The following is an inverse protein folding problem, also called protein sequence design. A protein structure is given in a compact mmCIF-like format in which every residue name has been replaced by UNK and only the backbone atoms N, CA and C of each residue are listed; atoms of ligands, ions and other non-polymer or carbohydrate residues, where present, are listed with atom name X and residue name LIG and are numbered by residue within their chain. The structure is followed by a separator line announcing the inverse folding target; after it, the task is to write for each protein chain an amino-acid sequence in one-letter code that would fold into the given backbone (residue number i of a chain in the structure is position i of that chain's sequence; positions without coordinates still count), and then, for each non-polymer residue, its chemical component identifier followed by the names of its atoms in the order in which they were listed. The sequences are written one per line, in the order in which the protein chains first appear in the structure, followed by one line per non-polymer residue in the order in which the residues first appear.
data_IF_066009445081
#
_entry.id   IF_066009445081
#
_cell.length_a   1.000
_cell.length_b   1.000
_cell.length_c   1.000
_cell.angle_alpha   90.00
_cell.angle_beta   90.00
_cell.angle_gamma   90.00
#
_symmetry.space_group_name_H-M   'P 1'
#
loop_
_entity.id
_entity.type
_entity.pdbx_description
1 polymer ?
#
# COMPACT_ATOMS: atom_id res chain seq x y z
N UNK A 1 39.01 36.51 -34.99
CA UNK A 1 39.11 35.39 -34.93
C UNK A 1 39.53 34.73 -33.68
N UNK A 2 38.01 33.73 -32.89
CA UNK A 2 37.99 32.73 -34.01
C UNK A 2 36.35 32.37 -33.33
N UNK A 3 35.52 32.15 -34.35
CA UNK A 3 34.38 31.56 -34.15
C UNK A 3 34.39 29.81 -33.90
N UNK A 4 34.35 29.63 -33.27
CA UNK A 4 34.17 28.17 -32.80
C UNK A 4 32.95 27.76 -33.54
N UNK A 5 32.09 26.64 -34.79
CA UNK A 5 31.50 26.54 -35.21
C UNK A 5 31.41 25.04 -34.15
N UNK A 6 29.87 25.15 -34.02
CA UNK A 6 29.44 24.38 -33.42
C UNK A 6 29.93 22.44 -33.87
N UNK A 7 30.38 21.97 -32.98
CA UNK A 7 30.46 20.51 -32.97
C UNK A 7 29.22 19.80 -33.72
N UNK A 8 29.29 19.42 -34.63
CA UNK A 8 27.75 18.36 -35.02
C UNK A 8 27.76 17.51 -34.09
N UNK A 9 26.98 17.45 -33.22
CA UNK A 9 26.80 16.16 -32.03
C UNK A 9 25.85 15.27 -32.81
N UNK A 10 26.18 14.38 -32.20
CA UNK A 10 25.61 12.46 -33.15
C UNK A 10 23.64 13.07 -32.36
N UNK A 11 23.04 13.15 -33.47
CA UNK A 11 21.48 12.94 -33.38
C UNK A 11 20.86 11.44 -33.82
N UNK A 12 21.47 10.84 -34.22
CA UNK A 12 21.34 9.32 -34.44
C UNK A 12 21.26 8.27 -32.98
N UNK A 13 21.93 8.44 -32.22
CA UNK A 13 22.45 7.27 -31.61
C UNK A 13 21.20 6.80 -30.50
N UNK A 14 20.22 7.91 -29.96
CA UNK A 14 19.21 7.25 -29.23
C UNK A 14 17.90 6.51 -30.24
N UNK A 15 18.30 6.92 -31.33
CA UNK A 15 17.29 5.66 -32.70
C UNK A 15 17.85 4.74 -32.58
N UNK A 16 19.34 4.50 -32.83
CA UNK A 16 20.56 3.53 -32.75
C UNK A 16 20.10 2.77 -31.75
N UNK A 17 19.96 3.14 -30.37
CA UNK A 17 20.25 2.57 -29.37
C UNK A 17 18.77 1.70 -28.87
N UNK A 18 17.74 2.37 -29.53
CA UNK A 18 16.25 1.82 -29.40
C UNK A 18 16.11 0.96 -30.84
N UNK A 19 16.81 0.83 -31.62
CA UNK A 19 16.99 0.16 -32.69
C UNK A 19 15.39 0.32 -34.06
N UNK A 20 15.17 1.88 -34.10
CA UNK A 20 14.24 2.47 -34.96
C UNK A 20 14.94 3.52 -35.60
N UNK A 21 13.92 3.92 -37.00
CA UNK A 21 14.28 5.18 -37.58
C UNK A 21 14.33 5.87 -37.10
N UNK A 22 14.87 7.58 -37.49
CA UNK A 22 14.54 9.01 -37.23
C UNK A 22 13.41 9.36 -37.57
N UNK A 23 12.72 8.67 -38.56
CA UNK A 23 11.10 9.02 -38.59
C UNK A 23 10.18 8.18 -37.98
N UNK A 24 10.91 7.43 -36.96
CA UNK A 24 9.77 6.55 -36.10
C UNK A 24 8.59 7.81 -35.44
N UNK A 25 7.17 7.00 -35.33
CA UNK A 25 5.83 7.27 -34.57
C UNK A 25 6.34 6.83 -33.15
N UNK A 26 5.53 7.51 -32.10
CA UNK A 26 5.44 7.46 -30.84
C UNK A 26 4.69 6.08 -30.86
N UNK A 27 3.76 5.39 -31.34
CA UNK A 27 3.66 3.65 -30.95
C UNK A 27 5.04 3.13 -31.08
N UNK A 28 5.75 3.28 -32.34
CA UNK A 28 7.28 2.25 -32.86
C UNK A 28 8.22 2.40 -31.53
N UNK A 29 8.44 3.58 -31.58
CA UNK A 29 8.94 4.24 -30.06
C UNK A 29 8.48 3.21 -28.35
N UNK A 30 7.79 3.64 -28.27
CA UNK A 30 7.03 3.20 -27.06
C UNK A 30 7.18 1.18 -27.36
N UNK A 31 6.99 0.74 -28.42
CA UNK A 31 6.84 -0.77 -28.72
C UNK A 31 8.13 -1.80 -29.16
N UNK A 32 9.25 -0.78 -29.49
CA UNK A 32 10.52 -0.63 -29.76
C UNK A 32 11.19 -0.55 -28.50
N UNK A 33 11.16 0.22 -27.62
CA UNK A 33 11.71 0.38 -25.96
C UNK A 33 10.60 -0.85 -25.20
N UNK A 34 9.68 -1.47 -25.07
CA UNK A 34 9.00 -2.50 -24.50
C UNK A 34 9.85 -3.63 -25.14
N UNK A 35 10.29 -3.97 -26.18
CA UNK A 35 11.13 -5.18 -26.99
C UNK A 35 12.38 -5.08 -26.21
N UNK A 36 12.77 -3.96 -26.15
CA UNK A 36 14.32 -3.80 -25.48
C UNK A 36 14.26 -4.11 -23.98
N UNK A 37 13.76 -3.75 -23.61
CA UNK A 37 13.57 -3.53 -22.20
C UNK A 37 13.64 -4.92 -20.99
N UNK A 38 12.35 -5.61 -22.13
CA UNK A 38 12.28 -7.13 -21.53
C UNK A 38 13.67 -7.50 -21.61
N UNK A 39 14.14 -7.86 -23.12
CA UNK A 39 15.49 -8.49 -22.99
C UNK A 39 16.71 -7.89 -22.26
N UNK A 40 16.40 -6.88 -21.87
CA UNK A 40 17.61 -6.17 -21.54
C UNK A 40 17.52 -5.93 -20.05
N UNK A 41 16.55 -6.41 -19.17
CA UNK A 41 16.19 -6.36 -17.90
C UNK A 41 17.19 -7.38 -17.23
N UNK A 42 17.46 -6.57 -16.10
CA UNK A 42 18.68 -7.14 -14.80
C UNK A 42 18.10 -8.25 -14.48
N UNK A 43 16.72 -8.43 -14.25
CA UNK A 43 16.46 -9.84 -13.27
C UNK A 43 16.44 -11.31 -14.39
N UNK A 44 16.53 -10.59 -15.76
CA UNK A 44 16.73 -11.26 -16.75
C UNK A 44 17.98 -11.74 -17.40
N UNK A 45 18.98 -11.20 -16.34
CA UNK A 45 20.53 -11.13 -17.12
C UNK A 45 21.10 -10.14 -18.12
N UNK A 46 20.18 -8.99 -18.54
CA UNK A 46 20.77 -8.38 -19.51
C UNK A 46 21.50 -7.57 -18.48
N UNK A 47 22.35 -6.39 -19.75
CA UNK A 47 23.32 -5.39 -19.01
C UNK A 47 22.55 -4.36 -18.66
N UNK A 48 22.91 -3.81 -17.09
CA UNK A 48 22.46 -2.68 -16.48
C UNK A 48 22.58 -1.52 -17.14
N UNK A 49 23.58 -1.48 -17.68
CA UNK A 49 24.50 -0.04 -18.32
C UNK A 49 23.62 -0.14 -19.47
N UNK A 50 22.89 -1.16 -20.49
CA UNK A 50 22.45 -0.98 -21.46
C UNK A 50 20.91 -0.33 -21.36
N UNK A 51 20.46 -1.30 -20.03
CA UNK A 51 19.29 -0.44 -19.47
C UNK A 51 18.56 0.74 -19.37
N UNK A 52 19.81 0.89 -18.62
CA UNK A 52 19.81 2.61 -18.34
C UNK A 52 19.81 3.63 -19.67
N UNK A 53 20.37 3.60 -20.34
CA UNK A 53 20.87 3.97 -22.00
C UNK A 53 19.36 3.86 -22.55
N UNK A 54 19.15 2.73 -22.61
CA UNK A 54 17.69 1.68 -23.35
C UNK A 54 16.13 3.11 -22.63
N UNK A 55 16.28 3.31 -21.24
CA UNK A 55 15.82 3.83 -20.40
C UNK A 55 15.54 5.52 -20.95
N UNK A 56 17.10 6.14 -21.16
CA UNK A 56 17.57 7.54 -21.30
C UNK A 56 17.06 7.92 -22.63
N UNK A 57 17.04 7.21 -24.02
CA UNK A 57 16.93 7.18 -25.20
C UNK A 57 15.39 7.29 -25.46
N UNK A 58 14.39 6.56 -24.94
CA UNK A 58 13.20 6.51 -24.67
C UNK A 58 12.42 7.35 -23.87
N UNK A 59 12.67 7.94 -22.99
CA UNK A 59 12.06 9.15 -22.58
C UNK A 59 12.64 10.76 -23.01
N UNK A 60 14.25 10.86 -23.62
CA UNK A 60 14.05 12.20 -24.76
C UNK A 60 13.30 11.92 -25.68
N UNK A 61 12.61 10.32 -26.37
CA UNK A 61 12.36 9.66 -27.81
C UNK A 61 10.93 10.70 -27.73
N UNK A 62 10.15 10.18 -26.52
CA UNK A 62 8.60 10.15 -26.32
C UNK A 62 8.39 11.16 -25.82
N UNK A 63 8.84 12.18 -25.87
CA UNK A 63 8.33 13.55 -25.44
C UNK A 63 8.80 14.46 -26.74
N UNK A 64 7.67 15.26 -27.45
CA UNK A 64 7.73 15.88 -28.75
C UNK A 64 8.98 17.04 -28.23
N UNK A 65 8.61 17.97 -27.30
CA UNK A 65 9.39 18.83 -26.72
C UNK A 65 10.81 18.45 -26.52
N UNK A 66 11.71 17.22 -26.04
CA UNK A 66 12.89 17.00 -25.97
C UNK A 66 13.06 16.32 -26.97
N UNK A 67 12.56 15.69 -28.16
CA UNK A 67 12.89 14.87 -28.91
C UNK A 67 13.85 16.13 -30.31
N UNK A 68 12.35 17.52 -30.45
CA UNK A 68 13.01 18.16 -31.06
C UNK A 68 14.29 19.08 -30.72
N UNK A 69 14.34 19.11 -29.49
CA UNK A 69 15.69 19.70 -28.89
C UNK A 69 16.91 18.36 -29.06
N UNK A 70 16.57 17.06 -29.21
CA UNK A 70 17.86 16.12 -29.48
C UNK A 70 17.84 16.58 -30.95
N UNK A 71 16.85 16.08 -31.62
CA UNK A 71 17.17 16.25 -32.90
C UNK A 71 17.88 17.45 -33.77
N UNK A 72 17.82 18.63 -33.23
CA UNK A 72 18.30 19.90 -33.56
C UNK A 72 19.38 19.92 -32.96
N UNK A 73 20.16 19.75 -31.59
CA UNK A 73 21.52 20.04 -30.67
C UNK A 73 22.14 18.53 -30.22
N UNK A 74 21.90 17.57 -30.82
CA UNK A 74 22.21 16.54 -30.24
C UNK A 74 22.66 15.95 -28.29
N UNK A 75 23.36 15.13 -28.81
CA UNK A 75 23.27 14.48 -27.23
C UNK A 75 23.96 15.68 -25.96
N UNK A 76 24.68 16.41 -26.91
CA UNK A 76 25.71 17.34 -26.15
C UNK A 76 24.83 18.84 -25.71
N UNK A 77 23.92 18.83 -25.86
CA UNK A 77 23.18 19.58 -25.49
C UNK A 77 22.31 19.33 -24.07
N UNK A 78 21.56 18.13 -24.25
CA UNK A 78 21.71 17.72 -22.79
C UNK A 78 22.26 17.09 -21.77
N UNK A 79 23.96 17.42 -22.27
CA UNK A 79 24.78 17.30 -21.33
C UNK A 79 25.45 18.45 -20.29
N UNK A 80 25.22 19.36 -21.26
CA UNK A 80 26.01 20.83 -21.15
C UNK A 80 24.96 21.74 -20.64
N UNK A 81 23.71 21.15 -19.97
CA UNK A 81 23.08 21.92 -18.81
C UNK A 81 23.35 21.20 -17.61
N UNK A 82 24.03 20.13 -17.06
CA UNK A 82 24.96 19.84 -16.26
C UNK A 82 26.43 20.03 -15.70
N UNK A 83 26.40 21.44 -15.58
CA UNK A 83 27.31 21.78 -14.83
C UNK A 83 28.14 22.01 -13.66
N UNK A 84 28.88 20.94 -12.53
CA UNK A 84 29.34 21.27 -11.60
C UNK A 84 28.81 20.13 -10.30
N UNK A 85 29.23 19.29 -9.78
CA UNK A 85 29.41 18.83 -8.01
C UNK A 85 29.27 17.30 -8.61
N UNK A 86 30.58 16.32 -7.80
CA UNK A 86 30.39 15.25 -7.86
C UNK A 86 29.57 15.01 -6.46
N UNK A 87 28.80 13.34 -6.96
CA UNK A 87 27.97 12.83 -5.79
C UNK A 87 27.18 12.26 -6.13
N UNK A 88 27.22 10.75 -5.74
CA UNK A 88 26.24 9.60 -6.16
C UNK A 88 24.96 9.51 -5.70
N UNK A 89 24.33 10.35 -6.59
CA UNK A 89 22.66 10.43 -6.40
C UNK A 89 21.99 10.13 -7.40
N UNK A 90 20.53 9.50 -7.33
CA UNK A 90 19.77 8.72 -8.20
C UNK A 90 19.13 9.82 -8.98
N UNK A 91 19.69 9.38 -10.42
CA UNK A 91 19.27 10.54 -11.62
C UNK A 91 17.92 10.80 -12.37
N UNK A 92 17.24 10.55 -10.95
CA UNK A 92 15.45 10.97 -10.58
C UNK A 92 14.95 12.05 -10.26
N UNK A 93 16.30 12.10 -9.70
CA UNK A 93 15.81 13.55 -8.33
C UNK A 93 16.55 14.28 -8.75
N UNK A 94 17.54 14.43 -9.58
CA UNK A 94 18.04 15.94 -10.02
C UNK A 94 17.64 16.37 -11.32
N UNK A 95 16.45 15.54 -12.22
CA UNK A 95 15.51 16.03 -13.04
C UNK A 95 14.23 16.67 -12.94
N UNK A 96 13.62 16.24 -11.24
CA UNK A 96 12.70 17.14 -10.72
C UNK A 96 13.08 18.35 -10.40
N UNK A 97 14.33 18.13 -9.66
CA UNK A 97 14.98 19.66 -9.37
C UNK A 97 15.00 20.76 -10.64
N UNK A 98 15.35 20.53 -11.52
CA UNK A 98 15.98 21.43 -12.83
C UNK A 98 14.63 21.44 -14.01
N UNK A 99 13.39 20.53 -13.76
CA UNK A 99 12.67 20.69 -14.22
C UNK A 99 11.08 21.08 -14.01
N UNK A 100 11.14 20.85 -12.48
CA UNK A 100 10.18 21.35 -11.24
C UNK A 100 10.76 22.31 -10.42
N UNK A 101 11.92 23.21 -10.68
CA UNK A 101 11.59 23.97 -9.82
C UNK A 101 12.61 25.46 -10.24
N UNK A 102 11.93 26.52 -10.84
CA UNK A 102 12.29 27.85 -10.59
C UNK A 102 13.36 28.22 -11.84
N UNK A 103 13.76 29.00 -13.29
CA UNK A 103 14.43 30.25 -13.09
C UNK A 103 14.00 30.26 -14.60
N UNK A 104 12.92 29.68 -15.54
CA UNK A 104 12.72 30.44 -16.95
C UNK A 104 11.66 30.19 -17.32
N UNK A 105 10.72 31.19 -16.75
CA UNK A 105 9.30 31.44 -17.33
C UNK A 105 9.17 33.02 -17.67
N UNK A 106 9.80 33.49 -18.50
CA UNK A 106 9.17 34.80 -19.26
C UNK A 106 7.87 34.72 -19.88
N UNK A 107 7.18 35.28 -19.51
CA UNK A 107 5.79 35.72 -19.93
C UNK A 107 4.86 34.50 -19.90
N UNK A 108 3.75 33.80 -19.88
CA UNK A 108 2.69 33.55 -19.48
C UNK A 108 1.73 33.64 -18.35
N UNK A 109 0.55 34.02 -18.82
CA UNK A 109 -0.77 34.70 -18.29
C UNK A 109 -0.78 33.74 -16.41
N UNK A 110 -0.44 34.36 -15.58
CA UNK A 110 -0.80 34.24 -14.33
C UNK A 110 -2.54 34.18 -14.02
N UNK A 111 -3.12 32.91 -14.74
CA UNK A 111 -4.02 32.58 -14.25
C UNK A 111 -4.21 32.02 -12.80
N UNK A 112 -5.01 32.75 -11.76
CA UNK A 112 -4.79 32.45 -10.27
C UNK A 112 -5.14 31.44 -10.47
N UNK A 113 -4.48 29.89 -10.52
CA UNK A 113 -5.18 28.79 -10.16
C UNK A 113 -5.32 29.04 -8.79
N UNK A 114 -6.39 28.52 -8.73
CA UNK A 114 -7.33 28.98 -7.42
C UNK A 114 -6.43 27.51 -6.41
N UNK A 115 -6.34 28.22 -5.20
CA UNK A 115 -5.46 27.19 -4.56
C UNK A 115 -6.45 26.28 -4.22
N UNK A 116 -6.66 24.83 -4.50
CA UNK A 116 -7.54 23.59 -3.65
C UNK A 116 -7.08 23.60 -2.67
N UNK A 117 -8.25 23.33 -1.78
CA UNK A 117 -8.05 22.98 -0.38
C UNK A 117 -7.58 21.35 -0.08
N UNK A 118 -7.08 21.07 1.04
CA UNK A 118 -6.50 19.55 1.44
C UNK A 118 -7.98 18.81 1.51
N UNK A 119 -7.69 17.82 0.54
CA UNK A 119 -8.70 16.70 1.43
C UNK A 119 -8.52 15.89 2.60
N UNK A 120 -9.66 15.54 3.09
CA UNK A 120 -10.08 14.79 4.36
C UNK A 120 -10.24 13.67 4.32
N UNK A 121 -9.48 12.71 4.80
CA UNK A 121 -9.88 11.15 4.85
C UNK A 121 -10.24 10.66 5.91
N UNK A 122 -11.56 10.02 6.19
CA UNK A 122 -12.20 9.45 7.25
C UNK A 122 -12.07 7.72 7.39
N UNK A 123 -11.90 7.24 8.28
CA UNK A 123 -11.89 5.65 8.09
C UNK A 123 -13.41 5.86 9.07
N UNK A 124 -14.38 4.97 7.54
CA UNK A 124 -15.68 4.34 8.16
C UNK A 124 -15.13 2.96 8.70
N UNK A 125 -15.88 2.57 9.68
CA UNK A 125 -15.46 1.36 10.61
C UNK A 125 -16.96 0.29 9.79
N UNK A 126 -17.51 -0.60 9.25
CA UNK A 126 -18.28 -1.27 8.80
C UNK A 126 -18.22 -2.82 9.02
N UNK A 127 -19.10 -3.00 9.77
CA UNK A 127 -19.20 -4.46 10.01
C UNK A 127 -19.60 -5.69 8.44
N UNK A 128 -19.19 -7.06 8.50
CA UNK A 128 -19.42 -7.46 7.67
C UNK A 128 -21.08 -7.90 6.68
N UNK A 129 -21.90 -8.26 8.22
CA UNK A 129 -23.43 -7.69 7.87
C UNK A 129 -24.09 -6.45 7.54
N UNK A 130 -23.30 -5.20 7.46
CA UNK A 130 -23.41 -4.27 7.28
C UNK A 130 -23.06 -3.92 5.63
N UNK A 131 -21.80 -4.86 5.26
CA UNK A 131 -21.59 -5.28 3.94
C UNK A 131 -22.30 -5.83 2.92
N UNK A 132 -23.19 -7.03 4.03
CA UNK A 132 -23.66 -7.64 3.34
C UNK A 132 -25.11 -6.89 3.16
N UNK A 133 -26.00 -6.68 3.99
CA UNK A 133 -27.41 -5.88 3.94
C UNK A 133 -27.34 -4.50 3.18
N UNK A 134 -25.85 -3.66 3.36
CA UNK A 134 -26.34 -2.57 2.95
C UNK A 134 -26.54 -1.91 4.37
N UNK A 135 -26.10 -0.48 4.78
CA UNK A 135 -26.64 0.03 6.02
C UNK A 135 -26.04 1.91 5.16
N UNK A 136 -26.58 2.79 6.05
CA UNK A 136 -26.70 4.22 6.14
C UNK A 136 -26.18 4.70 7.77
N UNK A 137 -25.05 5.29 7.69
CA UNK A 137 -24.57 5.46 9.01
C UNK A 137 -24.25 6.89 9.21
N UNK A 138 -25.00 7.81 9.95
CA UNK A 138 -24.70 9.24 10.09
C UNK A 138 -23.50 9.59 11.16
N UNK A 139 -22.72 10.84 10.21
CA UNK A 139 -21.36 10.82 10.94
C UNK A 139 -21.56 12.70 11.06
N UNK A 140 -21.04 13.12 12.53
CA UNK A 140 -20.90 14.20 12.58
C UNK A 140 -19.29 14.40 12.36
N UNK A 141 -19.46 15.52 11.59
CA UNK A 141 -17.87 16.40 11.43
C UNK A 141 -17.88 17.58 12.01
N UNK A 142 -16.82 18.09 12.79
CA UNK A 142 -16.47 19.36 12.47
C UNK A 142 -15.48 19.49 11.09
N UNK A 143 -16.25 20.80 10.86
CA UNK A 143 -15.35 21.63 9.41
C UNK A 143 -15.16 23.17 9.85
N UNK A 144 -14.08 23.61 9.03
CA UNK A 144 -13.96 25.20 9.12
C UNK A 144 -14.68 25.56 7.87
N UNK A 145 -15.53 26.58 7.72
CA UNK A 145 -16.21 27.39 7.44
C UNK A 145 -15.95 29.06 7.00
N UNK A 146 -15.98 29.30 6.22
CA UNK A 146 -15.83 30.48 5.77
C UNK A 146 -17.03 31.27 6.92
N UNK A 147 -16.01 32.36 7.53
CA UNK A 147 -16.92 32.91 8.71
C UNK A 147 -18.32 33.62 8.02
N UNK A 148 -19.66 33.56 8.46
CA UNK A 148 -20.79 33.70 7.93
C UNK A 148 -20.96 35.43 7.78
N UNK A 149 -20.74 35.62 9.07
CA UNK A 149 -20.79 37.68 8.87
C UNK A 149 -19.95 37.96 8.17
N UNK A 150 -18.36 37.95 7.87
CA UNK A 150 -17.54 38.70 7.41
C UNK A 150 -16.77 38.21 5.81
N UNK A 151 -17.39 36.88 5.61
CA UNK A 151 -17.34 36.03 4.38
C UNK A 151 -16.31 36.31 4.15
N UNK A 152 -15.47 35.67 4.55
CA UNK A 152 -13.80 35.27 4.59
C UNK A 152 -12.85 36.44 4.98
N UNK A 153 -13.40 37.72 5.15
CA UNK A 153 -12.02 38.45 5.21
C UNK A 153 -11.68 39.19 6.39
N UNK A 154 -12.28 38.31 7.25
CA UNK A 154 -11.78 38.43 9.20
C UNK A 154 -12.49 39.78 9.49
N UNK A 155 -12.51 41.10 9.22
CA UNK A 155 -12.78 42.17 9.63
C UNK A 155 -14.73 42.42 9.39
N UNK A 156 -14.99 43.36 10.25
CA UNK A 156 -16.35 43.83 10.15
C UNK A 156 -16.77 44.98 8.90
N UNK A 157 -15.93 45.82 8.60
CA UNK A 157 -15.57 46.58 7.51
C UNK A 157 -15.07 46.15 5.93
N UNK A 158 -14.45 45.11 6.53
CA UNK A 158 -13.84 43.97 5.13
C UNK A 158 -12.67 45.13 4.44
N UNK A 159 -12.32 45.68 5.20
CA UNK A 159 -10.47 46.60 5.21
C UNK A 159 -9.95 45.47 6.14
N UNK A 160 -8.52 45.37 5.57
CA UNK A 160 -7.27 44.43 6.23
C UNK A 160 -6.07 45.41 6.04
N UNK A 161 -5.22 45.90 6.60
CA UNK A 161 -3.97 46.79 6.74
C UNK A 161 -2.86 45.96 6.45
N UNK A 162 -1.62 46.79 5.58
CA UNK A 162 -0.83 45.89 5.29
C UNK A 162 -0.15 45.56 6.65
N UNK A 163 0.78 44.34 6.51
CA UNK A 163 1.18 44.32 8.04
C UNK A 163 2.82 44.88 7.97
N UNK A 164 3.26 46.06 8.79
CA UNK A 164 4.32 46.78 9.37
C UNK A 164 5.83 45.88 9.27
N UNK A 165 5.74 44.70 9.84
CA UNK A 165 6.41 44.19 10.36
C UNK A 165 7.48 43.46 9.46
N UNK A 166 6.48 42.76 8.16
CA UNK A 166 6.93 42.29 6.90
C UNK A 166 6.80 43.32 5.96
N UNK A 167 6.31 44.49 5.47
CA UNK A 167 6.21 45.28 4.82
C UNK A 167 4.72 44.53 3.59
N UNK A 168 3.68 43.66 4.27
CA UNK A 168 3.07 43.08 2.84
C UNK A 168 4.01 42.02 2.72
N UNK A 169 5.16 41.32 3.09
CA UNK A 169 5.51 39.85 2.01
C UNK A 169 4.74 38.32 2.91
N UNK A 170 4.48 38.79 4.15
CA UNK A 170 4.32 37.92 4.79
C UNK A 170 5.46 36.65 5.68
N UNK A 171 6.73 36.84 5.24
CA UNK A 171 8.23 36.44 6.04
C UNK A 171 8.69 37.33 6.43
N UNK A 172 9.54 36.97 7.29
CA UNK A 172 10.63 37.86 7.84
C UNK A 172 11.94 36.75 7.85
N UNK A 173 13.25 38.12 7.07
CA UNK A 173 14.52 37.42 6.73
C UNK A 173 15.18 37.91 8.22
N UNK A 174 15.48 36.66 8.88
CA UNK A 174 16.75 37.02 9.68
C UNK A 174 17.78 36.46 9.31
N UNK A 175 19.04 37.44 9.92
CA UNK A 175 20.14 36.90 9.33
C UNK A 175 21.23 36.34 10.65
N UNK A 176 21.50 35.50 10.34
CA UNK A 176 22.37 34.87 11.56
C UNK A 176 23.93 34.87 11.14
N UNK A 177 24.95 35.33 11.70
CA UNK A 177 26.33 35.32 11.78
C UNK A 177 26.58 33.77 11.98
N UNK A 178 27.24 32.84 11.03
CA UNK A 178 27.62 31.66 11.46
C UNK A 178 28.78 31.62 11.52
N UNK A 179 30.07 32.36 11.00
CA UNK A 179 31.24 32.55 11.14
C UNK A 179 31.80 34.06 10.67
N UNK A 180 32.85 33.90 10.60
CA UNK A 180 34.12 35.34 9.96
C UNK A 180 33.47 35.22 8.95
N UNK A 181 32.97 36.65 7.94
CA UNK A 181 32.59 36.65 6.88
C UNK A 181 31.39 35.75 5.69
N UNK A 182 30.81 34.69 7.06
CA UNK A 182 29.57 33.57 6.82
C UNK A 182 28.72 34.38 7.28
N UNK A 183 27.44 34.66 6.98
CA UNK A 183 26.31 35.69 7.06
C UNK A 183 24.97 34.39 6.41
N UNK A 184 24.11 33.51 7.21
CA UNK A 184 23.24 32.42 6.62
C UNK A 184 22.07 33.51 6.92
N UNK A 185 21.00 34.11 5.57
CA UNK A 185 19.75 34.63 6.08
C UNK A 185 18.64 33.24 5.90
N UNK A 186 18.20 33.18 7.31
CA UNK A 186 17.27 32.58 7.49
C UNK A 186 15.36 33.14 7.52
N UNK A 187 14.55 32.77 6.77
CA UNK A 187 13.99 33.10 6.53
C UNK A 187 12.76 32.38 7.13
N UNK A 188 11.78 33.19 8.03
CA UNK A 188 10.64 32.70 9.12
C UNK A 188 9.13 33.59 8.91
N UNK A 189 7.90 32.66 8.96
CA UNK A 189 7.05 33.25 9.14
C UNK A 189 6.90 34.21 9.98
N UNK A 190 6.34 35.41 9.34
CA UNK A 190 6.09 36.71 10.22
C UNK A 190 5.39 36.57 11.26
N UNK A 191 5.83 36.26 12.66
CA UNK A 191 4.93 36.63 13.95
C UNK A 191 3.41 37.72 14.00
N UNK A 192 3.58 38.85 13.22
CA UNK A 192 2.74 39.54 13.49
C UNK A 192 1.74 39.29 12.66
N UNK A 193 2.19 38.78 11.48
CA UNK A 193 0.21 38.58 10.53
C UNK A 193 0.59 37.07 10.08
N UNK A 194 1.22 36.19 10.49
CA UNK A 194 1.69 34.77 10.94
C UNK A 194 1.16 34.16 9.31
N UNK A 195 2.29 34.98 8.28
CA UNK A 195 2.33 34.58 6.85
C UNK A 195 1.06 35.25 5.96
N UNK A 196 -0.10 35.79 6.48
CA UNK A 196 -0.99 36.90 5.77
C UNK A 196 -0.69 38.17 4.87
N UNK A 197 0.22 38.41 5.39
CA UNK A 197 0.98 39.68 4.92
C UNK A 197 0.12 40.95 5.12
N UNK A 198 -1.31 40.64 6.39
CA UNK A 198 -2.17 41.76 6.41
C UNK A 198 -2.27 41.43 7.85
N UNK A 199 -2.79 42.93 8.39
CA UNK A 199 -3.39 43.21 10.00
C UNK A 199 -4.18 43.47 9.84
N UNK A 200 -5.25 43.10 10.59
CA UNK A 200 -7.01 43.39 10.86
C UNK A 200 -6.88 44.31 12.20
N UNK A 201 -7.12 45.67 12.41
CA UNK A 201 -7.30 46.61 13.52
C UNK A 201 -8.07 45.75 14.55
N UNK A 202 -7.64 46.06 15.90
CA UNK A 202 -8.48 45.32 16.60
C UNK A 202 -10.05 45.88 16.85
N UNK A 203 -10.49 46.90 16.50
CA UNK A 203 -11.53 47.66 16.55
C UNK A 203 -12.45 46.95 15.93
N UNK A 204 -11.67 46.58 14.29
CA UNK A 204 -12.52 46.01 13.42
C UNK A 204 -12.62 44.70 12.84
N UNK A 205 -11.55 43.74 14.10
CA UNK A 205 -11.85 42.13 13.95
C UNK A 205 -12.85 42.06 13.82
N UNK A 206 -13.64 40.76 13.26
CA UNK A 206 -15.35 40.46 13.30
C UNK A 206 -15.14 39.59 14.90
N UNK A 207 -16.21 40.11 15.64
CA UNK A 207 -16.81 39.32 16.60
C UNK A 207 -16.77 38.11 16.16
N UNK A 208 -17.05 36.99 15.16
CA UNK A 208 -17.49 35.69 15.44
C UNK A 208 -16.38 34.98 15.02
N UNK A 209 -15.05 35.45 14.18
CA UNK A 209 -14.16 34.55 13.90
C UNK A 209 -12.95 35.03 14.52
N UNK A 210 -13.18 36.98 15.21
CA UNK A 210 -11.98 37.36 15.90
C UNK A 210 -10.90 37.28 15.18
N UNK A 211 -10.65 37.87 13.50
CA UNK A 211 -9.82 37.70 12.80
C UNK A 211 -9.44 36.45 11.89
N UNK A 212 -9.82 35.01 12.33
CA UNK A 212 -9.05 33.78 12.23
C UNK A 212 -10.15 33.72 10.42
N UNK A 213 -10.62 34.80 9.93
CA UNK A 213 -12.01 34.36 8.66
C UNK A 213 -12.73 33.18 8.80
N UNK A 214 -12.19 32.39 9.27
CA UNK A 214 -13.14 30.73 9.54
C UNK A 214 -13.81 30.11 10.87
N UNK A 215 -14.91 29.50 11.07
CA UNK A 215 -15.36 29.29 11.88
C UNK A 215 -15.83 27.75 11.80
N UNK A 216 -15.92 27.18 13.22
CA UNK A 216 -16.34 26.00 12.93
C UNK A 216 -17.63 25.56 12.92
N UNK A 217 -18.37 24.72 11.78
CA UNK A 217 -19.37 24.19 11.91
C UNK A 217 -19.68 22.00 12.23
N UNK A 218 -20.43 22.20 12.98
CA UNK A 218 -20.81 20.80 13.12
C UNK A 218 -21.74 20.58 12.13
N UNK A 219 -21.39 19.59 10.84
CA UNK A 219 -22.24 18.91 10.02
C UNK A 219 -22.60 17.48 10.63
N UNK A 220 -23.35 17.25 9.92
CA UNK A 220 -23.66 15.43 10.03
C UNK A 220 -23.86 15.23 8.54
N UNK A 221 -23.21 14.27 8.08
CA UNK A 221 -22.81 13.76 6.68
C UNK A 221 -23.76 12.24 6.86
N UNK A 222 -24.58 12.01 6.27
CA UNK A 222 -25.02 10.52 6.05
C UNK A 222 -24.22 9.68 4.62
N UNK A 223 -23.77 8.82 4.93
CA UNK A 223 -22.93 7.79 4.62
C UNK A 223 -23.23 6.47 4.26
N UNK A 224 -24.06 6.40 3.18
CA UNK A 224 -24.89 5.12 2.38
C UNK A 224 -23.40 4.12 2.20
N UNK A 225 -23.29 2.85 2.80
CA UNK A 225 -22.77 1.59 2.90
C UNK A 225 -23.70 0.73 1.58
N UNK A 226 -23.30 0.79 0.26
CA UNK A 226 -23.78 -0.22 -0.40
C UNK A 226 -23.51 -1.23 -0.31
N UNK A 227 -24.56 -2.79 -0.85
CA UNK A 227 -23.81 -4.11 -0.98
C UNK A 227 -22.97 -4.11 -1.97
N UNK A 228 -22.65 -4.99 -0.97
CA UNK A 228 -21.07 -5.51 -1.75
C UNK A 228 -19.39 -4.53 -1.72
N UNK A 229 -19.69 -3.49 -1.07
CA UNK A 229 -18.85 -2.84 -1.21
C UNK A 229 -17.47 -3.31 -0.68
N UNK A 230 -16.34 -3.03 -1.22
CA UNK A 230 -15.15 -3.64 -0.71
C UNK A 230 -14.34 -2.73 0.37
N UNK A 231 -13.13 -3.47 1.52
CA UNK A 231 -12.28 -3.17 2.03
C UNK A 231 -11.78 -2.20 1.26
N UNK A 232 -11.46 -0.86 1.45
CA UNK A 232 -10.82 0.31 1.19
C UNK A 232 -11.34 1.34 0.00
N UNK A 233 -12.80 0.92 -0.42
CA UNK A 233 -13.36 1.29 -1.28
C UNK A 233 -14.21 3.27 -0.77
N UNK A 234 -13.60 4.11 -1.29
CA UNK A 234 -13.47 5.27 -1.15
C UNK A 234 -15.17 5.77 -1.67
N UNK A 235 -15.88 6.79 -0.36
CA UNK A 235 -17.28 7.26 -0.68
C UNK A 235 -16.89 8.62 -0.96
N UNK A 236 -17.19 9.62 -1.80
CA UNK A 236 -16.44 10.75 -1.48
C UNK A 236 -17.53 11.81 -1.75
N UNK A 237 -17.61 13.02 -0.57
CA UNK A 237 -18.72 14.16 -0.63
C UNK A 237 -17.69 15.35 -0.61
N UNK A 238 -17.99 15.74 -2.11
CA UNK A 238 -17.27 16.86 -2.73
C UNK A 238 -17.55 18.24 -2.11
N UNK A 239 -16.75 18.81 -1.86
CA UNK A 239 -16.25 20.19 -1.75
C UNK A 239 -16.46 20.62 0.01
N UNK A 240 -16.92 19.52 0.76
CA UNK A 240 -17.01 19.08 2.04
C UNK A 240 -16.21 19.03 2.93
N UNK A 241 -14.91 19.32 2.29
CA UNK A 241 -13.76 19.84 3.96
C UNK A 241 -13.54 20.90 4.30
N UNK A 242 -12.60 21.17 4.62
CA UNK A 242 -12.38 22.56 5.09
C UNK A 242 -12.03 23.74 4.17
N UNK A 243 -12.94 24.77 4.68
CA UNK A 243 -12.84 25.94 3.59
C UNK A 243 -12.10 26.77 4.15
N UNK A 244 -11.04 27.56 3.50
CA UNK A 244 -10.24 28.31 3.60
C UNK A 244 -10.32 29.75 2.64
N UNK A 245 -9.84 31.43 2.90
CA UNK A 245 -9.72 32.36 2.01
C UNK A 245 -9.56 31.75 0.86
N UNK A 246 -10.17 32.27 -0.44
CA UNK A 246 -8.79 32.31 -1.57
C UNK A 246 -8.83 31.11 -2.06
N UNK A 247 -9.29 30.16 -1.16
CA UNK A 247 -8.90 28.44 -1.70
C UNK A 247 -10.26 27.67 -2.26
N UNK A 248 -10.22 27.10 -2.77
CA UNK A 248 -11.52 25.96 -3.42
C UNK A 248 -11.33 24.77 -2.38
N UNK A 249 -12.43 24.67 -2.01
CA UNK A 249 -12.85 23.51 -0.99
C UNK A 249 -12.41 22.43 -1.67
N UNK A 250 -11.49 21.24 -0.57
CA UNK A 250 -11.01 19.83 -0.83
C UNK A 250 -12.86 18.87 -0.52
N UNK A 251 -11.94 17.72 -0.73
CA UNK A 251 -13.74 16.78 -0.48
C UNK A 251 -13.09 16.11 1.15
N UNK A 252 -14.32 15.63 1.52
CA UNK A 252 -14.41 14.84 2.49
C UNK A 252 -14.62 13.32 1.83
N UNK A 253 -13.32 12.10 2.01
CA UNK A 253 -12.99 10.81 1.66
C UNK A 253 -13.09 9.89 2.72
N UNK A 254 -14.63 9.10 2.63
CA UNK A 254 -14.46 8.01 3.83
C UNK A 254 -13.86 6.85 2.76
N UNK A 255 -12.96 6.30 3.52
CA UNK A 255 -12.47 5.00 3.41
C UNK A 255 -13.13 4.16 4.37
N UNK A 256 -13.63 3.26 3.52
CA UNK A 256 -14.47 1.47 4.23
C UNK A 256 -13.66 1.01 4.49
N UNK A 257 -13.58 0.77 5.93
CA UNK A 257 -13.01 -0.30 6.36
C UNK A 257 -13.37 -1.18 6.65
N UNK A 258 -13.43 -2.71 6.61
CA UNK A 258 -14.19 -3.74 7.29
C UNK A 258 -13.68 -4.36 8.28
N UNK A 259 -14.48 -4.72 9.49
CA UNK A 259 -14.25 -5.04 10.52
C UNK A 259 -14.08 -6.56 10.55
N UNK A 260 -13.33 -7.16 11.38
CA UNK A 260 -13.11 -8.79 11.57
C UNK A 260 -14.46 -9.53 11.88
N UNK A 261 -15.19 -10.48 11.49
CA UNK A 261 -15.47 -11.11 11.64
C UNK A 261 -15.71 -12.22 12.47
N UNK A 262 -16.27 -12.89 13.87
CA UNK A 262 -15.92 -13.80 14.62
C UNK A 262 -16.03 -14.93 14.06
N UNK A 263 -17.25 -15.45 13.07
CA UNK A 263 -17.03 -16.69 12.42
C UNK A 263 -16.83 -16.63 10.60
N UNK A 264 -17.07 -15.53 9.95
CA UNK A 264 -17.00 -15.05 8.59
C UNK A 264 -15.46 -14.64 8.19
N UNK A 265 -15.21 -15.34 7.33
CA UNK A 265 -13.61 -14.43 6.38
C UNK A 265 -14.33 -14.28 5.07
N UNK A 266 -14.44 -12.93 4.62
CA UNK A 266 -14.49 -12.29 3.33
C UNK A 266 -13.37 -12.51 3.00
N UNK A 267 -13.55 -13.12 1.46
CA UNK A 267 -12.32 -13.17 0.26
C UNK A 267 -13.35 -12.56 -0.79
N UNK A 268 -12.67 -11.37 -0.93
CA UNK A 268 -13.33 -10.71 -2.81
C UNK A 268 -14.81 -11.04 -2.56
N UNK A 269 -16.05 -11.13 -3.36
CA UNK A 269 -17.30 -11.79 -3.20
C UNK A 269 -17.52 -12.83 -2.39
N UNK A 270 -16.29 -13.63 -2.26
CA UNK A 270 -16.95 -14.94 -1.21
C UNK A 270 -16.70 -15.24 -0.12
N UNK A 271 -17.06 -15.85 0.94
CA UNK A 271 -17.46 -15.96 2.20
C UNK A 271 -16.94 -17.17 2.76
N UNK A 272 -16.10 -17.76 3.78
CA UNK A 272 -15.33 -18.99 3.98
C UNK A 272 -15.96 -18.62 5.53
N UNK A 273 -16.15 -19.89 6.48
CA UNK A 273 -16.47 -20.29 7.44
C UNK A 273 -15.46 -21.53 8.07
N UNK A 274 -15.46 -22.02 9.16
CA UNK A 274 -14.30 -22.92 9.68
C UNK A 274 -15.52 -23.51 10.32
N UNK A 275 -16.01 -24.77 10.27
CA UNK A 275 -17.25 -25.52 11.08
C UNK A 275 -16.25 -27.21 11.73
N UNK A 276 -16.73 -27.48 12.20
CA UNK A 276 -15.69 -28.32 13.11
C UNK A 276 -17.10 -29.39 13.15
N UNK A 277 -16.51 -30.74 12.77
CA UNK A 277 -17.42 -32.11 13.27
C UNK A 277 -16.38 -33.18 13.33
N UNK A 278 -17.41 -34.11 14.25
CA UNK A 278 -17.06 -35.33 14.80
C UNK A 278 -16.53 -36.63 13.77
N UNK A 279 -15.47 -37.04 14.07
CA UNK A 279 -15.72 -38.37 13.27
C UNK A 279 -16.27 -38.85 12.72
N UNK A 280 -17.57 -39.34 13.25
CA UNK A 280 -18.57 -40.20 13.28
C UNK A 280 -20.14 -39.27 12.42
N UNK A 281 -20.17 -37.79 12.27
CA UNK A 281 -20.51 -37.36 11.52
C UNK A 281 -20.07 -37.02 9.97
N UNK A 282 -18.36 -36.98 10.14
CA UNK A 282 -17.88 -37.14 8.68
C UNK A 282 -18.14 -38.46 8.04
N UNK A 283 -18.22 -39.76 8.21
CA UNK A 283 -18.54 -40.51 7.97
C UNK A 283 -19.33 -41.17 7.78
N UNK A 284 -20.48 -40.91 8.63
CA UNK A 284 -22.20 -41.21 8.43
C UNK A 284 -22.88 -40.05 8.27
N UNK A 285 -22.33 -39.25 7.92
CA UNK A 285 -23.09 -37.35 7.73
C UNK A 285 -23.32 -36.95 8.47
N UNK A 286 -24.06 -35.57 8.29
CA UNK A 286 -24.59 -34.82 9.39
C UNK A 286 -25.72 -33.62 8.70
N UNK A 287 -26.21 -33.43 9.46
CA UNK A 287 -27.00 -31.63 9.52
C UNK A 287 -26.62 -30.76 10.37
N UNK A 288 -26.47 -29.59 10.23
CA UNK A 288 -26.77 -28.67 11.37
C UNK A 288 -27.57 -27.07 10.40
N UNK A 289 -27.79 -26.07 10.85
CA UNK A 289 -28.52 -24.90 10.65
C UNK A 289 -26.96 -24.09 11.51
N UNK A 290 -27.15 -22.80 10.17
CA UNK A 290 -25.93 -22.23 10.47
C UNK A 290 -26.68 -20.68 10.19
N UNK A 291 -26.47 -19.56 11.18
CA UNK A 291 -26.97 -18.54 10.77
C UNK A 291 -26.38 -17.50 9.82
N UNK A 292 -26.69 -17.29 8.45
CA UNK A 292 -25.91 -16.32 7.56
C UNK A 292 -25.91 -14.66 8.32
N UNK A 293 -25.22 -14.03 7.41
CA UNK A 293 -25.11 -12.54 7.35
C UNK A 293 -26.43 -11.75 7.01
N UNK A 294 -27.28 -12.29 6.73
CA UNK A 294 -28.49 -11.12 6.96
C UNK A 294 -30.16 -11.89 8.09
N UNK A 295 -29.26 -12.66 8.79
CA UNK A 295 -30.17 -13.57 10.10
C UNK A 295 -30.75 -14.58 9.55
N UNK A 296 -30.91 -15.25 7.79
CA UNK A 296 -32.09 -16.53 7.56
C UNK A 296 -30.91 -17.73 8.49
N UNK A 297 -31.47 -18.82 8.54
CA UNK A 297 -30.86 -20.55 9.05
C UNK A 297 -30.94 -20.92 7.63
N UNK A 298 -29.44 -20.68 7.34
CA UNK A 298 -29.38 -22.38 5.87
C UNK A 298 -28.98 -23.67 7.06
N UNK A 299 -29.94 -24.47 6.75
CA UNK A 299 -29.80 -26.06 6.67
C UNK A 299 -28.97 -26.62 5.93
N UNK A 300 -27.71 -26.92 6.51
CA UNK A 300 -26.47 -27.56 5.66
C UNK A 300 -25.99 -29.24 6.29
N UNK A 301 -26.13 -29.96 4.85
CA UNK A 301 -26.69 -31.54 4.84
C UNK A 301 -25.69 -32.16 3.93
N UNK A 302 -25.20 -33.13 4.52
CA UNK A 302 -24.58 -34.42 4.01
C UNK A 302 -25.36 -35.03 2.50
N UNK A 303 -24.36 -35.21 1.74
CA UNK A 303 -25.05 -36.35 0.92
C UNK A 303 -25.25 -37.47 1.78
N UNK A 304 -26.10 -38.57 1.29
CA UNK A 304 -26.10 -39.88 1.78
C UNK A 304 -24.45 -40.74 1.49
N UNK A 305 -24.06 -40.93 2.17
CA UNK A 305 -22.61 -41.64 1.90
C UNK A 305 -21.34 -41.25 1.81
N UNK A 306 -21.54 -39.90 1.78
CA UNK A 306 -20.83 -38.65 1.21
C UNK A 306 -19.54 -38.69 2.48
N UNK A 307 -18.22 -39.06 2.04
CA UNK A 307 -17.03 -38.67 3.03
C UNK A 307 -16.73 -37.50 3.18
N UNK A 308 -16.57 -36.94 4.41
CA UNK A 308 -15.76 -35.29 4.55
C UNK A 308 -14.50 -35.47 5.40
N UNK A 309 -13.27 -35.46 4.36
CA UNK A 309 -12.57 -35.49 4.85
C UNK A 309 -11.61 -34.18 6.23
N UNK A 310 -10.66 -34.08 6.76
CA UNK A 310 -10.47 -33.14 7.65
C UNK A 310 -9.49 -32.35 6.38
N UNK A 311 -10.12 -31.01 6.87
CA UNK A 311 -9.59 -29.91 6.08
C UNK A 311 -10.05 -29.64 4.57
N UNK A 312 -11.24 -30.42 4.17
CA UNK A 312 -11.49 -30.17 2.98
C UNK A 312 -12.92 -28.91 2.76
N UNK A 313 -13.27 -28.34 1.67
CA UNK A 313 -13.69 -27.49 1.76
C UNK A 313 -15.04 -28.04 1.22
N UNK A 314 -16.41 -27.26 1.43
CA UNK A 314 -17.38 -27.53 0.11
C UNK A 314 -18.14 -25.93 0.23
N UNK A 315 -18.73 -26.15 -1.05
CA UNK A 315 -19.05 -24.85 -1.39
C UNK A 315 -21.01 -24.74 -1.54
N UNK A 316 -21.65 -23.19 -0.96
CA UNK A 316 -23.17 -23.09 -1.36
C UNK A 316 -22.65 -22.81 -2.00
N UNK A 317 -23.37 -22.29 -3.23
CA UNK A 317 -23.42 -21.52 -4.49
C UNK A 317 -24.34 -20.27 -4.20
N UNK A 318 -24.23 -18.90 -4.56
CA UNK A 318 -25.26 -17.70 -4.13
C UNK A 318 -25.61 -17.70 -2.62
N UNK A 319 -24.61 -17.45 -2.15
CA UNK A 319 -24.50 -17.69 -0.39
C UNK A 319 -23.02 -16.78 -0.04
N UNK A 320 -22.76 -16.37 -0.94
CA UNK A 320 -21.21 -15.09 -0.72
C UNK A 320 -21.58 -14.24 -0.67
N UNK A 321 -21.05 -13.02 -0.57
CA UNK A 321 -20.94 -11.54 -0.88
C UNK A 321 -21.80 -10.82 -1.93
N UNK A 322 -22.88 -10.21 -1.51
CA UNK A 322 -23.35 -9.27 -3.13
C UNK A 322 -22.49 -9.15 -3.80
N UNK A 323 -22.41 -8.82 -5.12
CA UNK A 323 -21.41 -7.71 -5.85
C UNK A 323 -21.74 -6.94 -5.89
N UNK A 324 -21.16 -5.66 -5.34
CA UNK A 324 -21.09 -4.16 -5.70
C UNK A 324 -21.55 -4.01 -6.95
N UNK A 325 -22.61 -2.83 -7.02
CA UNK A 325 -23.38 -2.35 -8.02
C UNK A 325 -24.57 -3.74 -8.57
N UNK A 326 -24.53 -4.95 -8.24
CA UNK A 326 -24.79 -5.89 -8.77
C UNK A 326 -25.33 -6.98 -7.44
N UNK A 327 -26.63 -6.24 -6.63
CA UNK A 327 -26.46 -7.05 -5.26
C UNK A 327 -27.45 -7.83 -6.08
N UNK A 328 -28.22 -8.19 -7.36
CA UNK A 328 -28.89 -9.27 -7.58
C UNK A 328 -28.00 -10.79 -7.25
N UNK A 329 -26.33 -10.60 -8.24
CA UNK A 329 -25.36 -11.60 -8.27
C UNK A 329 -24.41 -11.55 -6.69
N UNK A 330 -24.56 -13.09 -6.42
CA UNK A 330 -23.50 -13.64 -5.13
C UNK A 330 -22.40 -14.30 -5.51
N UNK A 331 -21.50 -13.99 -5.26
CA UNK A 331 -20.54 -14.93 -4.94
C UNK A 331 -20.98 -16.12 -3.95
N UNK A 332 -20.03 -17.53 -3.94
CA UNK A 332 -19.96 -18.44 -3.40
C UNK A 332 -19.92 -18.44 -1.70
N UNK A 333 -20.32 -19.28 -0.88
CA UNK A 333 -19.99 -19.75 0.53
C UNK A 333 -19.28 -20.90 0.83
N UNK A 334 -17.81 -20.94 1.29
CA UNK A 334 -16.98 -21.96 1.48
C UNK A 334 -17.46 -22.35 3.07
N UNK A 335 -17.41 -23.47 3.39
CA UNK A 335 -17.11 -24.23 4.72
C UNK A 335 -16.12 -25.07 4.62
N UNK A 336 -14.95 -24.65 5.19
CA UNK A 336 -14.16 -25.19 5.78
C UNK A 336 -14.12 -27.01 6.64
N UNK A 337 -14.00 -27.81 6.73
CA UNK A 337 -14.33 -28.44 7.52
C UNK A 337 -13.42 -29.00 8.60
N UNK A 338 -13.45 -29.05 9.85
CA UNK A 338 -12.23 -29.69 10.81
C UNK A 338 -12.77 -30.99 11.09
N UNK A 339 -11.90 -32.49 11.12
CA UNK A 339 -12.68 -33.58 12.05
C UNK A 339 -12.11 -33.77 13.36
N UNK A 340 -12.75 -33.51 14.47
CA UNK A 340 -12.49 -33.95 15.50
C UNK A 340 -12.24 -35.53 15.52
N UNK A 341 -11.22 -35.83 16.19
CA UNK A 341 -10.76 -37.19 16.32
C UNK A 341 -11.56 -37.55 18.00
N UNK A 342 -12.21 -39.11 18.12
CA UNK A 342 -12.06 -39.30 19.68
C UNK A 342 -10.76 -39.27 20.41
N UNK A 343 -10.67 -38.95 21.52
CA UNK A 343 -9.63 -39.35 22.53
C UNK A 343 -8.75 -40.86 22.19
N UNK A 344 -7.81 -40.90 22.88
CA UNK A 344 -6.97 -42.07 22.39
C UNK A 344 -7.71 -42.95 24.32
N UNK A 345 -7.87 -44.01 23.86
CA UNK A 345 -8.78 -44.99 24.82
C UNK A 345 -9.93 -44.80 25.04
N UNK A 346 -11.08 -43.99 24.15
CA UNK A 346 -12.38 -44.40 24.40
C UNK A 346 -13.21 -45.46 23.50
N UNK A 347 -12.48 -46.07 22.45
CA UNK A 347 -12.60 -46.81 21.43
C UNK A 347 -12.32 -48.65 22.35
N UNK A 348 -13.32 -49.13 22.96
CA UNK A 348 -12.75 -50.61 23.55
C UNK A 348 -12.12 -51.39 22.41
N UNK A 349 -11.54 -53.00 22.67
CA UNK A 349 -11.10 -53.91 21.43
C UNK A 349 -12.24 -54.27 20.74
N UNK A 350 -13.38 -54.33 21.20
CA UNK A 350 -14.54 -55.05 20.37
C UNK A 350 -15.00 -53.74 19.00
N UNK A 351 -14.95 -52.46 19.35
CA UNK A 351 -15.42 -52.03 18.74
C UNK A 351 -14.42 -51.86 17.38
N UNK A 352 -12.90 -51.08 18.28
CA UNK A 352 -12.05 -51.42 17.03
C UNK A 352 -11.98 -52.86 16.20
N UNK A 353 -12.55 -54.00 16.28
CA UNK A 353 -12.76 -55.18 15.72
C UNK A 353 -13.40 -55.15 14.38
N UNK A 354 -15.02 -53.85 15.12
CA UNK A 354 -15.92 -53.64 13.90
C UNK A 354 -15.92 -52.85 13.10
N UNK A 355 -15.01 -51.75 13.47
CA UNK A 355 -14.55 -50.68 12.70
C UNK A 355 -13.50 -51.30 11.70
N UNK A 356 -12.89 -52.10 11.92
CA UNK A 356 -11.91 -53.05 11.21
C UNK A 356 -12.19 -53.66 9.95
N UNK A 357 -13.57 -53.59 10.23
CA UNK A 357 -14.67 -54.91 9.26
C UNK A 357 -15.43 -53.88 8.39
N UNK A 358 -15.26 -52.62 8.74
CA UNK A 358 -15.90 -51.71 8.03
C UNK A 358 -15.62 -50.36 6.93
N UNK A 359 -14.21 -50.08 7.53
CA UNK A 359 -13.13 -49.08 7.16
C UNK A 359 -12.09 -50.46 5.88
N UNK A 360 -11.60 -49.68 5.25
CA UNK A 360 -10.60 -50.03 4.30
C UNK A 360 -9.34 -50.77 4.74
N UNK A 361 -9.77 -52.41 4.45
CA UNK A 361 -8.57 -53.38 4.68
C UNK A 361 -7.47 -52.54 5.34
N UNK A 362 -6.36 -53.12 6.41
CA UNK A 362 -5.23 -52.70 6.57
C UNK A 362 -4.21 -53.22 5.56
N UNK A 363 -3.33 -52.47 4.89
CA UNK A 363 -3.08 -52.73 3.55
C UNK A 363 -1.97 -53.43 4.54
N UNK A 364 -1.88 -54.53 3.65
CA UNK A 364 -1.27 -55.95 4.08
C UNK A 364 0.14 -55.55 4.44
N UNK A 365 0.32 -55.92 5.74
CA UNK A 365 1.71 -55.67 5.75
C UNK A 365 2.13 -57.03 4.92
N UNK A 366 3.01 -56.55 3.92
CA UNK A 366 4.04 -57.04 3.22
C UNK A 366 5.19 -57.67 3.46
N UNK A 367 5.24 -58.10 4.99
CA UNK A 367 6.26 -58.30 5.90
C UNK A 367 6.10 -59.42 6.05
N UNK A 368 6.58 -60.60 4.81
CA UNK A 368 7.35 -61.67 4.76
C UNK A 368 7.83 -62.05 6.46
N UNK A 369 7.70 -63.28 7.13
CA UNK A 369 8.09 -63.89 7.83
C UNK A 369 9.61 -63.75 8.49
N UNK A 370 10.55 -63.43 6.78
CA UNK A 370 11.49 -63.61 7.03
C UNK A 370 12.48 -61.92 6.82
N UNK A 371 11.74 -60.76 7.27
CA UNK A 371 12.01 -59.85 7.15
C UNK A 371 12.08 -59.01 8.74
N UNK A 372 11.42 -59.62 9.81
CA UNK A 372 11.14 -59.45 11.25
C UNK A 372 12.38 -59.75 11.81
N UNK A 373 13.30 -60.54 12.09
CA UNK A 373 14.45 -60.59 12.69
C UNK A 373 15.10 -59.15 12.72
N UNK A 374 15.74 -59.00 11.37
CA UNK A 374 16.60 -57.88 11.28
C UNK A 374 15.72 -56.41 11.32
N UNK A 375 14.16 -56.47 11.69
CA UNK A 375 13.77 -55.36 12.38
C UNK A 375 13.83 -54.36 13.66
N UNK A 376 14.40 -53.58 14.54
CA UNK A 376 14.70 -53.38 15.47
C UNK A 376 12.64 -52.63 16.07
N UNK A 377 12.27 -53.42 17.18
CA UNK A 377 10.82 -53.01 17.70
C UNK A 377 11.13 -51.75 17.69
N UNK A 378 10.63 -50.31 17.29
CA UNK A 378 10.52 -49.24 18.10
C UNK A 378 9.30 -48.45 18.67
N UNK A 379 9.06 -47.98 19.68
CA UNK A 379 8.01 -47.37 20.16
C UNK A 379 8.01 -45.61 20.17
N UNK A 380 6.15 -45.61 19.32
CA UNK A 380 6.30 -44.41 19.01
C UNK A 380 5.59 -43.26 20.26
N UNK A 381 6.23 -42.50 20.51
CA UNK A 381 6.02 -41.25 21.60
C UNK A 381 5.07 -40.47 21.05
N UNK A 382 4.38 -39.68 21.76
CA UNK A 382 3.31 -38.42 21.98
C UNK A 382 4.17 -36.77 21.56
N UNK A 383 4.39 -36.96 20.72
CA UNK A 383 5.40 -34.96 20.87
C UNK A 383 4.98 -34.40 20.61
N UNK A 384 4.81 -33.11 21.14
CA UNK A 384 4.64 -31.88 20.78
C UNK A 384 5.76 -31.44 19.79
N UNK A 385 5.73 -31.09 18.69
CA UNK A 385 6.58 -31.04 17.64
C UNK A 385 7.32 -29.53 18.13
N UNK A 386 6.28 -28.36 18.08
CA UNK A 386 6.46 -26.81 18.77
C UNK A 386 7.66 -27.14 20.01
N UNK A 387 7.10 -27.75 21.13
CA UNK A 387 8.05 -27.73 22.27
C UNK A 387 8.89 -28.58 21.91
N UNK A 388 8.93 -29.57 21.65
CA UNK A 388 10.57 -30.39 20.88
C UNK A 388 11.71 -29.17 20.15
N UNK A 389 11.27 -28.96 19.17
CA UNK A 389 11.84 -28.01 18.32
C UNK A 389 12.63 -26.95 19.42
N UNK A 390 11.68 -26.12 20.18
CA UNK A 390 12.05 -25.28 20.99
C UNK A 390 13.14 -26.41 22.01
N UNK A 391 12.99 -27.05 22.51
CA UNK A 391 13.71 -27.55 23.43
C UNK A 391 14.97 -28.18 22.78
N UNK A 392 15.61 -28.43 21.33
CA UNK A 392 16.38 -28.40 20.64
C UNK A 392 17.22 -27.35 20.51
N UNK A 393 16.48 -26.58 20.08
CA UNK A 393 17.25 -25.39 19.39
C UNK A 393 17.52 -24.43 20.92
N UNK A 394 17.65 -24.45 21.98
CA UNK A 394 18.08 -24.13 23.54
C UNK A 394 18.98 -24.76 23.98
N UNK A 395 19.27 -26.55 23.32
CA UNK A 395 20.59 -27.35 23.46
C UNK A 395 21.23 -26.81 22.91
N UNK A 396 21.00 -26.62 21.49
CA UNK A 396 21.79 -25.90 20.01
C UNK A 396 22.97 -24.79 20.53
N UNK A 397 21.89 -23.67 21.42
CA UNK A 397 22.52 -22.89 22.04
C UNK A 397 23.61 -22.90 23.09
N UNK A 398 23.17 -23.90 23.65
CA UNK A 398 23.86 -24.21 25.12
C UNK A 398 25.30 -24.88 24.72
N UNK A 399 25.11 -26.14 23.26
CA UNK A 399 26.23 -26.25 23.15
C UNK A 399 27.37 -25.88 22.04
N UNK A 400 26.97 -24.38 21.29
CA UNK A 400 27.41 -23.40 20.50
C UNK A 400 28.28 -22.69 21.68
N UNK A 401 27.80 -22.56 23.15
CA UNK A 401 28.13 -21.57 24.53
C UNK A 401 29.62 -22.31 25.31
N UNK A 402 29.55 -23.84 24.84
CA UNK A 402 30.47 -24.48 25.44
C UNK A 402 31.78 -24.87 24.38
N UNK A 403 31.44 -24.69 22.88
CA UNK A 403 32.54 -24.59 21.91
C UNK A 403 33.32 -23.07 21.78
N UNK A 404 32.84 -22.32 22.55
CA UNK A 404 33.18 -20.88 21.95
C UNK A 404 34.28 -20.74 23.34
N UNK A 405 34.88 -21.51 24.25
CA UNK A 405 35.29 -21.88 25.35
C UNK A 405 36.13 -22.44 25.27
N UNK A 406 36.36 -22.99 24.68
CA UNK A 406 37.57 -23.94 24.50
C UNK A 406 38.56 -23.64 23.61
N UNK A 407 38.15 -22.74 22.74
CA UNK A 407 38.71 -22.37 21.58
C UNK A 407 39.73 -20.88 22.12
N UNK A 408 40.00 -20.99 23.39
CA UNK A 408 40.74 -19.76 23.87
C UNK A 408 42.29 -20.05 24.45
N UNK A 409 42.45 -21.69 24.05
CA UNK A 409 43.97 -21.81 24.55
C UNK A 409 44.59 -22.89 23.72
N UNK A 410 44.92 -22.07 22.36
CA UNK A 410 45.90 -22.39 21.25
C UNK A 410 46.87 -21.66 20.87
N UNK A 411 48.06 -21.56 21.36
CA UNK A 411 49.74 -20.67 20.61
C UNK A 411 49.51 -20.29 19.73
N UNK A 412 49.44 -19.26 19.27
CA UNK A 412 49.72 -18.26 17.37
C UNK A 412 50.87 -18.74 17.70
N UNK A 413 51.90 -19.58 16.71
CA UNK A 413 52.84 -19.39 16.32
C UNK A 413 53.33 -18.68 15.16
N UNK A 414 53.62 -17.28 15.29
CA UNK A 414 54.25 -16.42 14.14
C UNK A 414 55.92 -17.07 13.14
N UNK A 415 55.65 -17.11 12.30
CA UNK A 415 56.40 -17.04 11.71
C UNK A 415 57.10 -15.69 10.47
N UNK A 416 57.75 -15.09 10.94
CA UNK A 416 58.29 -14.22 9.64
C UNK A 416 59.38 -14.78 8.73
N UNK A 417 59.15 -14.28 7.64
CA UNK A 417 59.98 -14.02 6.71
C UNK A 417 60.15 -12.78 5.51
N UNK A 418 61.14 -11.86 5.52
CA UNK A 418 61.59 -10.91 4.53
C UNK A 418 60.21 -9.58 3.97
#
# INVERSE_FOLDING_TARGET
MFGRAPKKSDNTKYYEILGVSKNAGQDELKKAYRKAAIRNHPDKGGDPEKFKELAQAYEVLNDPEKREIYDQYGEDALKEGMGGGGGSHNPFDVFESFFGGGAFGMGSSRGRRQRRGEDVIHTLKVSLDDLYNGTSKKLSLSRNVLCPKCKGKGSKSGASGRCYGCQGSGMKVTTRQIGPGMIQQMQHVCPDCRGSGEVISERDKCSQCKGNKVTQEKKVLEVHVEKGMQHGQKIVFAGEADEAPDTQTGDIIFLVQQKDHPKFKRKHDDLFVDHTISLTEALCGFQFALTHLDGRQLLIKSNPGEIIKPGQHKAINDEGMPHYQRPFMRGRFYIKFNVEFPDSGVLSLDQCRTLSNILPSKSGSKIFDMELEECEETTLLDVNIEEEMRRKQQQQQQQEAYDEDDDQFAPRVQCAQQ
#
